data_IF_871291291349
#
_entry.id   IF_871291291349
#
_cell.length_a   1.000
_cell.length_b   1.000
_cell.length_c   1.000
_cell.angle_alpha   90.00
_cell.angle_beta   90.00
_cell.angle_gamma   90.00
#
_symmetry.space_group_name_H-M   'P 1'
#
loop_
_entity.id
_entity.type
_entity.pdbx_description
1 polymer ?
#
# COMPACT_ATOMS: atom_id res chain seq x y z
N UNK A 1 63.91 31.91 -32.39
CA UNK A 1 62.62 32.44 -32.42
C UNK A 1 61.77 30.74 -32.28
N UNK A 2 61.98 30.14 -33.29
CA UNK A 2 61.22 28.58 -33.12
C UNK A 2 61.00 28.05 -32.05
N UNK A 3 61.86 28.29 -31.18
CA UNK A 3 61.87 26.94 -29.67
C UNK A 3 61.35 28.46 -28.66
N UNK A 4 61.03 29.86 -29.06
CA UNK A 4 60.33 30.79 -27.79
C UNK A 4 58.60 30.53 -27.82
N UNK A 5 58.49 30.56 -29.59
CA UNK A 5 56.97 30.18 -29.75
C UNK A 5 56.46 28.91 -29.28
N UNK A 6 57.15 27.88 -29.42
CA UNK A 6 56.81 26.57 -28.70
C UNK A 6 56.36 26.48 -27.47
N UNK A 7 57.66 26.83 -26.48
CA UNK A 7 57.47 27.61 -25.15
C UNK A 7 56.42 28.04 -24.53
N UNK A 8 56.44 29.49 -25.05
CA UNK A 8 54.79 29.99 -25.38
C UNK A 8 53.41 29.74 -25.33
N UNK A 9 53.57 29.17 -26.82
CA UNK A 9 52.16 27.95 -26.66
C UNK A 9 52.11 26.55 -25.92
N UNK A 10 53.19 26.06 -25.28
CA UNK A 10 53.12 25.46 -24.33
C UNK A 10 52.25 26.17 -22.83
N UNK A 11 52.93 27.06 -22.28
CA UNK A 11 52.80 27.84 -21.83
C UNK A 11 51.31 28.17 -21.60
N UNK A 12 50.31 28.52 -22.35
CA UNK A 12 49.16 29.24 -23.18
C UNK A 12 48.51 27.53 -22.99
N UNK A 13 48.55 26.45 -23.57
CA UNK A 13 48.03 25.52 -22.99
C UNK A 13 47.92 25.20 -21.77
N UNK A 14 49.23 25.28 -21.31
CA UNK A 14 49.41 24.51 -19.48
C UNK A 14 48.12 25.96 -18.80
N UNK A 15 47.74 26.63 -19.02
CA UNK A 15 46.97 28.00 -18.63
C UNK A 15 45.38 27.77 -18.28
N UNK A 16 45.27 27.14 -19.87
CA UNK A 16 44.00 26.62 -19.89
C UNK A 16 43.40 25.74 -19.76
N UNK A 17 44.07 24.62 -18.93
CA UNK A 17 43.66 23.46 -18.38
C UNK A 17 43.36 23.94 -16.57
N UNK A 18 43.87 24.57 -16.37
CA UNK A 18 43.93 25.30 -14.86
C UNK A 18 42.00 25.87 -14.36
N UNK A 19 41.36 25.96 -15.39
CA UNK A 19 40.15 26.94 -15.45
C UNK A 19 38.27 26.06 -15.76
N UNK A 20 38.57 24.91 -15.90
CA UNK A 20 37.34 24.06 -15.66
C UNK A 20 36.54 23.47 -15.03
N UNK A 21 37.49 23.01 -14.36
CA UNK A 21 37.09 22.48 -12.74
C UNK A 21 36.49 23.40 -11.50
N UNK A 22 36.96 24.77 -11.62
CA UNK A 22 36.49 25.94 -10.67
C UNK A 22 34.95 26.16 -10.41
N UNK A 23 34.58 25.66 -9.38
CA UNK A 23 33.28 25.98 -8.29
C UNK A 23 31.99 24.88 -9.04
N UNK A 24 32.29 23.79 -9.93
CA UNK A 24 31.35 23.06 -10.74
C UNK A 24 30.16 21.75 -9.50
N UNK A 25 30.68 21.97 -8.23
CA UNK A 25 29.83 21.62 -7.11
C UNK A 25 29.15 22.76 -6.46
N UNK A 26 29.57 24.25 -6.92
CA UNK A 26 28.60 25.08 -6.02
C UNK A 26 28.25 25.23 -7.12
N UNK A 27 27.95 25.46 -8.23
CA UNK A 27 27.25 25.94 -9.77
C UNK A 27 26.41 24.38 -9.85
N UNK A 28 26.40 23.41 -9.36
CA UNK A 28 25.42 22.34 -9.59
C UNK A 28 25.01 22.14 -7.84
N UNK A 29 25.22 22.87 -7.28
CA UNK A 29 24.10 23.24 -5.73
C UNK A 29 22.77 24.14 -5.95
N UNK A 30 21.52 23.03 -6.37
CA UNK A 30 20.28 24.08 -6.64
C UNK A 30 20.12 25.16 -5.38
N UNK A 31 19.94 26.01 -6.10
CA UNK A 31 19.48 27.10 -4.61
C UNK A 31 18.76 27.18 -4.07
N UNK A 32 17.37 26.24 -4.86
CA UNK A 32 16.47 26.04 -4.38
C UNK A 32 15.45 24.74 -3.59
N UNK A 33 17.17 24.29 -3.83
CA UNK A 33 16.74 22.40 -3.74
C UNK A 33 16.86 22.56 -1.99
N UNK A 34 15.67 21.81 -1.64
CA UNK A 34 16.30 21.44 0.21
C UNK A 34 17.82 20.77 0.33
N UNK A 35 18.55 21.20 0.60
CA UNK A 35 19.83 20.39 1.33
C UNK A 35 19.60 18.96 1.97
N UNK A 36 18.45 18.81 2.46
CA UNK A 36 18.27 17.37 2.79
C UNK A 36 17.21 17.53 3.56
N UNK A 37 16.33 16.37 3.13
CA UNK A 37 14.88 15.65 3.63
C UNK A 37 14.99 15.49 4.95
N UNK A 38 13.86 16.06 6.07
CA UNK A 38 13.73 15.42 7.17
C UNK A 38 13.18 14.08 7.23
N UNK A 39 13.38 13.57 8.12
CA UNK A 39 13.02 11.84 8.60
C UNK A 39 11.25 11.92 8.21
N UNK A 40 10.42 12.66 8.85
CA UNK A 40 9.10 12.52 8.47
C UNK A 40 8.58 13.29 7.31
N UNK A 41 9.74 13.47 6.44
CA UNK A 41 9.05 13.74 4.79
C UNK A 41 9.64 12.79 4.23
N UNK A 42 10.55 12.33 4.79
CA UNK A 42 11.01 10.84 4.18
C UNK A 42 9.98 9.81 4.50
N UNK A 43 9.67 9.66 5.47
CA UNK A 43 8.26 8.83 5.70
C UNK A 43 6.82 9.08 5.33
N UNK A 44 6.72 10.48 5.08
CA UNK A 44 5.26 10.97 4.76
C UNK A 44 5.38 10.19 2.79
N UNK A 45 6.53 10.84 2.18
CA UNK A 45 6.50 10.13 1.32
C UNK A 45 6.42 8.74 0.76
N UNK A 46 7.01 7.62 1.46
CA UNK A 46 6.73 6.55 1.33
C UNK A 46 4.98 5.96 1.77
N UNK A 47 4.63 6.32 3.16
CA UNK A 47 3.18 6.36 3.08
C UNK A 47 2.06 6.91 1.91
N UNK A 48 2.65 7.86 1.16
CA UNK A 48 1.80 8.78 0.48
C UNK A 48 1.60 7.14 -0.81
N UNK A 49 2.75 7.01 -0.93
CA UNK A 49 3.26 5.78 -2.14
C UNK A 49 2.59 4.68 -2.15
N UNK A 50 2.04 4.49 -0.77
CA UNK A 50 1.10 3.23 -0.95
C UNK A 50 -0.16 2.72 -1.05
N UNK A 51 -0.87 4.08 -1.67
CA UNK A 51 -1.98 4.12 -2.68
C UNK A 51 -1.75 3.23 -4.32
N UNK A 52 -2.31 2.31 -4.33
CA UNK A 52 -2.45 1.72 -5.86
C UNK A 52 -2.77 3.05 -6.97
N UNK A 53 -1.69 2.38 -7.24
CA UNK A 53 -1.69 2.74 -8.69
C UNK A 53 -2.70 3.14 -9.85
N UNK A 54 -3.09 3.36 -10.91
CA UNK A 54 -3.20 3.47 -11.83
C UNK A 54 -3.73 2.06 -12.94
N UNK A 55 -2.60 1.58 -13.23
CA UNK A 55 -2.43 0.74 -13.72
C UNK A 55 -2.35 -0.89 -13.19
N UNK A 56 -1.82 -0.63 -11.96
CA UNK A 56 -2.21 -1.85 -10.88
C UNK A 56 -3.70 -2.02 -10.55
N UNK A 57 -4.06 -1.01 -10.21
CA UNK A 57 -5.36 -1.49 -10.08
C UNK A 57 -5.97 -1.66 -11.50
N UNK A 58 -5.78 -1.33 -12.54
CA UNK A 58 -6.45 -1.61 -13.70
C UNK A 58 -6.16 -2.74 -14.40
N UNK A 59 -4.84 -3.41 -14.66
CA UNK A 59 -4.01 -4.10 -15.42
C UNK A 59 -4.00 -5.59 -14.65
N UNK A 60 -3.05 -5.41 -13.19
CA UNK A 60 -3.31 -6.67 -12.17
C UNK A 60 -4.44 -6.52 -11.15
N UNK A 61 -5.35 -5.82 -10.82
CA UNK A 61 -6.10 -6.32 -10.12
C UNK A 61 -7.77 -6.65 -10.94
N UNK A 62 -7.95 -5.47 -11.71
CA UNK A 62 -9.68 -5.81 -12.47
C UNK A 62 -9.36 -6.84 -13.64
N UNK A 63 -8.67 -6.80 -14.42
CA UNK A 63 -7.80 -7.58 -15.70
C UNK A 63 -7.66 -9.04 -15.38
N UNK A 64 -7.04 -9.18 -14.43
CA UNK A 64 -6.38 -10.59 -14.25
C UNK A 64 -7.11 -11.05 -12.79
N UNK A 65 -6.44 -10.69 -11.70
CA UNK A 65 -6.72 -11.33 -10.09
C UNK A 65 -8.45 -10.93 -10.11
N UNK A 66 -8.61 -10.21 -10.23
CA UNK A 66 -10.70 -10.28 -10.20
C UNK A 66 -11.27 -11.60 -10.86
N UNK A 67 -10.56 -11.22 -11.89
CA UNK A 67 -11.55 -12.75 -13.08
C UNK A 67 -11.08 -13.80 -12.72
N UNK A 68 -9.60 -14.07 -11.84
CA UNK A 68 -9.39 -15.43 -11.97
C UNK A 68 -9.77 -15.82 -10.13
N UNK A 69 -9.71 -14.92 -9.48
CA UNK A 69 -10.70 -15.22 -8.06
C UNK A 69 -12.11 -15.16 -7.85
N UNK A 70 -12.40 -14.63 -8.95
CA UNK A 70 -14.13 -14.23 -8.64
C UNK A 70 -14.44 -13.21 -7.47
N UNK A 71 -13.62 -12.76 -6.91
CA UNK A 71 -13.62 -12.27 -5.36
C UNK A 71 -14.04 -11.46 -5.20
N UNK A 72 -13.97 -10.59 -6.83
CA UNK A 72 -14.53 -9.19 -6.48
C UNK A 72 -15.37 -8.39 -7.97
N UNK A 73 -15.34 -7.47 -8.53
CA UNK A 73 -16.54 -7.02 -9.40
C UNK A 73 -15.24 -7.40 -10.45
N UNK A 74 -16.02 -7.76 -11.51
CA UNK A 74 -15.38 -8.40 -13.13
C UNK A 74 -15.63 -7.72 -14.24
N UNK A 75 -14.79 -7.10 -15.41
CA UNK A 75 -15.24 -6.42 -15.88
C UNK A 75 -14.79 -7.19 -17.28
N UNK A 76 -15.47 -6.20 -18.28
CA UNK A 76 -14.92 -7.24 -19.78
C UNK A 76 -13.38 -6.48 -19.45
N UNK A 77 -12.70 -7.18 -20.18
CA UNK A 77 -10.55 -7.29 -20.77
C UNK A 77 -11.29 -6.36 -21.85
N UNK A 78 -10.08 -5.81 -21.65
CA UNK A 78 -10.06 -4.26 -22.87
C UNK A 78 -8.75 -4.03 -23.19
N UNK A 79 -8.06 -3.54 -22.49
CA UNK A 79 -6.27 -3.66 -22.49
C UNK A 79 -5.60 -4.78 -21.60
N UNK A 80 -5.61 -6.34 -21.80
CA UNK A 80 -4.77 -6.93 -21.06
C UNK A 80 -3.46 -6.20 -21.33
N UNK A 81 -2.64 -5.39 -20.28
CA UNK A 81 -1.49 -5.32 -20.34
C UNK A 81 -0.90 -5.20 -19.18
N UNK A 82 -0.66 -6.19 -18.13
CA UNK A 82 -0.05 -7.49 -17.21
C UNK A 82 1.26 -6.65 -17.00
N UNK A 83 2.07 -6.37 -17.54
CA UNK A 83 3.52 -6.07 -17.68
C UNK A 83 3.41 -4.46 -17.12
N UNK A 84 2.22 -3.68 -17.87
CA UNK A 84 2.26 -2.05 -17.34
C UNK A 84 1.87 -1.75 -15.94
N UNK A 85 0.76 -2.85 -15.45
CA UNK A 85 0.62 -3.26 -13.99
C UNK A 85 1.51 -3.77 -12.66
N UNK A 86 2.53 -4.62 -13.09
CA UNK A 86 3.87 -4.68 -12.60
C UNK A 86 4.66 -4.44 -12.74
N UNK A 87 4.85 -3.62 -13.69
CA UNK A 87 5.88 -2.54 -13.61
C UNK A 87 5.87 -0.78 -13.00
N UNK A 88 4.51 -0.51 -12.43
CA UNK A 88 3.96 0.38 -11.84
C UNK A 88 4.11 -0.05 -9.93
N UNK A 89 4.17 -1.21 -9.69
CA UNK A 89 3.97 -1.95 -8.91
C UNK A 89 5.67 -2.05 -8.37
N UNK A 90 6.61 -2.54 -9.10
CA UNK A 90 7.75 -2.44 -9.31
C UNK A 90 8.52 -1.38 -9.11
N UNK A 91 8.11 -0.45 -9.85
CA UNK A 91 9.13 0.90 -9.94
C UNK A 91 8.71 1.51 -8.70
N UNK A 92 7.68 1.57 -8.40
CA UNK A 92 6.85 2.18 -6.82
C UNK A 92 7.30 1.78 -5.77
N UNK A 93 7.50 0.67 -5.58
CA UNK A 93 8.49 -0.34 -4.46
C UNK A 93 10.07 0.32 -4.63
N UNK A 94 10.81 0.19 -5.60
CA UNK A 94 12.42 1.07 -5.68
C UNK A 94 12.69 2.45 -5.69
N UNK A 95 11.68 3.18 -6.31
CA UNK A 95 11.74 4.53 -6.14
C UNK A 95 11.47 4.87 -4.82
N UNK A 96 10.68 4.17 -3.61
CA UNK A 96 10.04 4.76 -2.44
C UNK A 96 11.50 3.88 -1.61
N UNK A 97 12.10 2.76 -1.90
CA UNK A 97 12.86 1.90 -1.02
C UNK A 97 14.32 2.47 -0.47
N UNK A 98 14.87 3.70 -1.22
CA UNK A 98 15.88 4.37 -0.32
C UNK A 98 15.18 5.20 0.31
N UNK A 99 13.97 5.67 0.41
CA UNK A 99 13.96 6.45 1.94
C UNK A 99 13.66 5.88 2.81
N UNK A 100 13.07 4.84 2.76
CA UNK A 100 13.48 3.53 4.25
C UNK A 100 15.01 3.53 4.45
N UNK A 101 15.42 3.33 3.15
CA UNK A 101 17.07 2.88 3.70
C UNK A 101 17.86 4.24 4.15
N UNK A 102 17.36 5.14 3.57
CA UNK A 102 17.97 6.55 4.78
C UNK A 102 17.88 6.94 5.68
N UNK A 103 16.37 6.33 6.63
CA UNK A 103 15.88 6.61 7.52
C UNK A 103 16.49 5.33 8.33
N UNK A 104 16.47 3.80 8.11
CA UNK A 104 17.35 3.20 8.40
C UNK A 104 19.13 3.52 8.86
N UNK A 105 19.39 3.97 7.80
CA UNK A 105 21.21 4.62 8.04
C UNK A 105 20.77 5.74 9.15
N UNK A 106 19.94 6.46 8.91
CA UNK A 106 19.98 7.99 9.97
C UNK A 106 19.82 7.73 11.43
N UNK A 107 18.90 6.03 11.93
CA UNK A 107 19.30 5.68 13.04
C UNK A 107 20.22 5.15 13.78
N UNK A 108 21.59 4.66 12.99
CA UNK A 108 22.55 4.06 13.62
C UNK A 108 23.42 5.63 14.15
N UNK A 109 23.08 6.91 14.46
CA UNK A 109 23.23 7.87 14.69
C UNK A 109 22.85 8.41 15.95
N UNK A 110 21.62 7.50 16.17
CA UNK A 110 20.64 8.02 17.15
C UNK A 110 20.67 7.07 18.16
N UNK A 111 20.15 7.30 19.72
CA UNK A 111 20.30 6.74 20.82
C UNK A 111 18.81 5.29 20.34
N UNK A 112 18.83 4.33 19.63
CA UNK A 112 18.22 3.57 19.58
C UNK A 112 17.92 2.94 21.02
N UNK A 113 17.77 3.47 21.99
CA UNK A 113 17.29 2.70 23.40
C UNK A 113 15.91 3.68 23.54
N UNK A 114 16.05 5.19 22.90
CA UNK A 114 15.01 5.84 23.39
C UNK A 114 14.16 5.72 22.76
N UNK A 115 12.74 5.11 23.72
CA UNK A 115 11.61 4.46 23.17
C UNK A 115 10.24 6.02 22.00
N UNK A 116 11.28 7.09 21.67
CA UNK A 116 10.17 8.22 20.71
C UNK A 116 10.90 7.63 19.20
N UNK A 117 12.78 7.11 19.48
CA UNK A 117 13.40 6.69 18.23
C UNK A 117 12.64 5.24 17.94
N UNK A 118 12.40 4.27 18.91
CA UNK A 118 11.97 2.86 18.96
C UNK A 118 10.86 2.72 18.10
N UNK A 119 9.64 3.68 18.41
CA UNK A 119 8.48 4.50 17.44
C UNK A 119 8.62 4.43 16.61
N UNK A 120 9.70 5.49 15.62
CA UNK A 120 10.02 6.03 14.29
C UNK A 120 10.50 4.80 13.78
N UNK A 121 11.54 3.76 14.63
CA UNK A 121 12.09 2.60 13.75
C UNK A 121 11.11 1.56 13.43
N UNK A 122 10.36 1.28 14.36
CA UNK A 122 9.08 0.53 14.39
C UNK A 122 8.12 0.47 13.49
N UNK A 123 7.84 2.02 13.08
CA UNK A 123 6.68 2.69 12.17
C UNK A 123 7.64 2.11 10.59
N UNK A 124 8.78 2.41 10.76
CA UNK A 124 9.63 2.42 9.44
C UNK A 124 9.55 0.93 8.84
N UNK A 125 10.15 0.13 9.80
CA UNK A 125 9.57 -1.32 9.52
C UNK A 125 8.99 -1.61 9.27
N UNK A 126 7.62 -1.41 9.97
CA UNK A 126 6.33 -2.20 9.71
C UNK A 126 5.87 -1.99 8.36
N UNK A 127 6.41 -0.27 7.45
CA UNK A 127 6.22 0.21 6.28
C UNK A 127 6.90 -0.71 4.85
N UNK A 128 8.23 -0.96 5.52
CA UNK A 128 9.15 -1.33 5.01
C UNK A 128 8.45 -3.16 4.89
N UNK A 129 8.13 -3.83 5.66
CA UNK A 129 7.33 -4.83 5.43
C UNK A 129 6.30 -5.68 4.79
N UNK A 130 5.42 -4.25 4.99
CA UNK A 130 4.49 -4.48 4.01
C UNK A 130 4.67 -3.95 2.78
N UNK A 131 5.15 -3.24 2.29
CA UNK A 131 5.83 -3.01 0.68
C UNK A 131 6.64 -3.83 -0.01
N UNK A 132 7.71 -4.16 0.62
CA UNK A 132 8.12 -5.80 0.43
C UNK A 132 7.20 -6.90 0.31
N UNK A 133 6.60 -7.13 0.97
CA UNK A 133 6.00 -8.50 0.87
C UNK A 133 4.83 -8.04 -0.56
N UNK A 134 4.13 -7.41 -0.25
CA UNK A 134 3.32 -6.82 -1.76
C UNK A 134 4.27 -7.11 -2.91
N UNK A 135 5.60 -6.68 -3.05
CA UNK A 135 6.45 -7.13 -4.10
C UNK A 135 6.48 -8.51 -4.14
N UNK A 136 7.23 -9.12 -3.03
CA UNK A 136 7.84 -10.67 -3.66
C UNK A 136 6.88 -11.37 -3.51
N UNK A 137 5.42 -11.17 -2.88
CA UNK A 137 4.48 -12.13 -3.07
C UNK A 137 3.38 -12.08 -4.84
N UNK A 138 4.16 -11.65 -5.73
CA UNK A 138 4.03 -10.91 -7.64
C UNK A 138 5.22 -11.68 -7.88
N UNK A 139 6.39 -11.49 -7.28
CA UNK A 139 7.84 -11.41 -8.03
C UNK A 139 8.51 -12.93 -7.68
N UNK A 140 8.30 -13.20 -6.44
CA UNK A 140 9.42 -14.63 -5.96
C UNK A 140 10.52 -13.80 -5.09
N UNK A 141 11.56 -14.20 -5.78
CA UNK A 141 12.66 -13.73 -5.50
C UNK A 141 13.39 -11.84 -6.09
N UNK A 142 13.62 -10.97 -5.00
CA UNK A 142 13.94 -9.99 -5.33
C UNK A 142 15.12 -9.26 -4.89
N UNK A 143 16.00 -8.07 -5.22
CA UNK A 143 16.53 -7.23 -4.95
C UNK A 143 16.20 -6.58 -3.52
N UNK A 144 17.01 -7.14 -2.15
CA UNK A 144 15.85 -6.47 -1.29
C UNK A 144 17.10 -5.94 -0.04
N UNK A 145 17.79 -7.31 0.00
CA UNK A 145 19.25 -6.60 1.75
C UNK A 145 20.06 -5.52 1.22
N UNK A 146 20.42 -5.46 -0.30
CA UNK A 146 21.10 -4.73 -0.94
C UNK A 146 20.59 -3.69 -1.99
N UNK A 147 19.40 -3.68 -1.78
CA UNK A 147 18.70 -2.76 -2.64
C UNK A 147 18.36 -1.50 -1.98
N UNK A 148 18.47 -0.21 -2.89
CA UNK A 148 18.23 1.28 -2.06
C UNK A 148 19.06 1.90 -1.29
N UNK A 149 20.21 1.28 -1.31
CA UNK A 149 21.62 2.08 -0.83
C UNK A 149 22.48 2.72 -1.69
N UNK A 150 22.03 2.39 -3.44
CA UNK A 150 23.32 2.78 -3.98
C UNK A 150 23.37 4.46 -4.38
N UNK A 151 22.65 5.12 -3.60
CA UNK A 151 23.22 6.64 -2.89
C UNK A 151 24.17 7.01 -2.17
N UNK A 152 24.59 5.39 -0.98
CA UNK A 152 25.88 5.76 -0.07
C UNK A 152 26.87 5.12 -0.33
N UNK A 153 26.68 3.68 -1.24
CA UNK A 153 27.26 3.12 -1.84
C UNK A 153 27.31 2.31 -3.47
N UNK A 154 28.22 2.83 -4.35
CA UNK A 154 28.18 2.58 -5.58
C UNK A 154 28.18 1.12 -5.94
N UNK A 155 28.49 0.26 -5.16
CA UNK A 155 28.64 -1.37 -5.20
C UNK A 155 27.59 -1.97 -5.67
N UNK A 156 26.44 -1.47 -4.49
CA UNK A 156 25.09 -1.42 -4.26
C UNK A 156 24.35 -1.01 -5.39
N UNK A 157 24.71 -0.55 -6.69
CA UNK A 157 23.70 -0.43 -7.80
C UNK A 157 23.27 -1.35 -8.55
N UNK A 158 23.69 -2.45 -8.52
CA UNK A 158 23.38 -3.76 -8.53
C UNK A 158 22.97 -5.19 -7.76
N UNK A 159 22.59 -4.94 -7.04
CA UNK A 159 22.11 -5.54 -5.89
C UNK A 159 21.12 -6.80 -5.77
N UNK A 160 21.89 -7.85 -5.50
CA UNK A 160 22.01 -9.46 -5.72
C UNK A 160 20.03 -9.32 -5.41
N UNK A 161 20.01 -10.62 -5.99
CA UNK A 161 18.46 -11.23 -5.31
C UNK A 161 18.54 -12.03 -4.15
N UNK A 162 17.62 -11.78 -3.58
CA UNK A 162 17.55 -12.37 -1.89
C UNK A 162 16.24 -13.19 -2.29
N UNK A 163 16.34 -14.16 -1.59
CA UNK A 163 15.38 -15.75 -2.10
C UNK A 163 13.96 -15.23 -0.83
N UNK A 164 13.14 -15.33 -1.29
CA UNK A 164 11.36 -15.00 -1.10
C UNK A 164 11.23 -15.22 0.47
N UNK A 165 12.17 -16.91 0.96
CA UNK A 165 12.10 -17.44 1.95
C UNK A 165 12.93 -16.12 3.11
N UNK A 166 13.82 -16.30 2.66
CA UNK A 166 14.76 -15.03 3.72
C UNK A 166 14.28 -13.99 4.00
N UNK A 167 13.60 -13.47 2.56
CA UNK A 167 12.83 -11.92 2.76
C UNK A 167 11.63 -12.11 3.88
N UNK A 168 11.09 -13.11 3.77
CA UNK A 168 10.00 -13.69 5.18
C UNK A 168 10.17 -13.80 5.92
N UNK A 169 11.33 -14.59 6.58
CA UNK A 169 11.90 -14.57 7.84
C UNK A 169 12.69 -13.51 8.14
N UNK A 170 12.95 -12.40 7.50
CA UNK A 170 13.43 -11.51 7.88
C UNK A 170 12.77 -10.60 8.38
N UNK A 171 11.42 -10.50 7.44
CA UNK A 171 10.46 -9.17 7.71
C UNK A 171 9.44 -9.48 8.79
N UNK A 172 9.41 -10.88 9.14
CA UNK A 172 8.46 -11.22 9.93
C UNK A 172 8.95 -10.66 11.59
N UNK A 173 10.63 -11.35 11.69
CA UNK A 173 11.28 -10.71 13.02
C UNK A 173 11.35 -9.36 13.20
N UNK A 174 11.50 -8.72 11.87
CA UNK A 174 11.57 -7.25 12.40
C UNK A 174 10.30 -6.77 12.43
N UNK A 175 8.94 -7.25 12.17
CA UNK A 175 7.71 -7.12 12.40
C UNK A 175 7.26 -7.46 13.77
N UNK A 176 7.83 -8.42 14.83
CA UNK A 176 7.82 -8.71 15.67
C UNK A 176 8.63 -7.61 16.82
N UNK A 177 10.11 -7.15 16.57
CA UNK A 177 10.27 -6.13 16.85
C UNK A 177 9.39 -4.88 16.82
N UNK A 178 9.17 -4.51 16.11
CA UNK A 178 8.42 -3.46 15.79
C UNK A 178 7.15 -3.25 16.51
N UNK A 179 6.42 -4.73 17.04
CA UNK A 179 5.53 -4.62 17.92
C UNK A 179 5.81 -5.00 19.20
N UNK A 180 7.06 -5.65 19.64
CA UNK A 180 7.53 -5.45 20.82
C UNK A 180 7.63 -3.85 20.98
N UNK A 181 8.59 -3.03 20.48
CA UNK A 181 9.36 -1.37 20.83
C UNK A 181 8.42 -0.54 20.43
N UNK A 182 6.94 -0.67 19.58
CA UNK A 182 6.36 0.50 20.13
C UNK A 182 5.72 0.79 21.55
N UNK A 183 5.83 1.64 21.96
CA UNK A 183 5.40 2.28 22.99
C UNK A 183 4.33 3.79 22.82
N UNK A 184 3.26 3.20 23.15
CA UNK A 184 2.28 4.46 23.22
C UNK A 184 2.12 5.19 24.22
N UNK A 185 2.89 5.20 25.39
CA UNK A 185 3.07 6.00 26.46
C UNK A 185 4.32 7.41 26.09
N UNK A 186 5.25 6.49 25.32
CA UNK A 186 6.20 7.52 24.79
C UNK A 186 5.61 8.81 24.46
N UNK A 187 6.02 9.88 25.33
CA UNK A 187 5.66 11.21 24.77
C UNK A 187 7.17 11.87 24.51
N UNK A 188 7.16 12.51 23.35
CA UNK A 188 8.12 13.91 22.92
C UNK A 188 7.48 15.03 22.82
N UNK A 189 8.20 15.89 23.24
CA UNK A 189 8.07 17.47 23.03
C UNK A 189 8.77 17.41 21.95
N UNK A 190 10.04 17.12 21.11
CA UNK A 190 10.87 17.21 20.29
C UNK A 190 9.97 16.69 18.46
N UNK A 191 9.72 17.92 17.81
CA UNK A 191 8.80 17.57 16.83
C UNK A 191 9.50 16.82 15.96
N UNK A 192 10.92 16.66 15.52
CA UNK A 192 11.73 15.88 15.03
C UNK A 192 11.91 14.16 15.30
N UNK A 193 11.08 13.94 16.62
CA UNK A 193 11.50 13.26 17.21
C UNK A 193 10.12 12.18 17.09
N UNK A 194 9.04 12.19 16.09
CA UNK A 194 7.93 11.89 16.03
C UNK A 194 7.91 11.94 14.22
N UNK A 195 6.81 11.13 14.27
CA UNK A 195 5.88 10.92 12.91
C UNK A 195 4.70 11.54 12.48
N UNK A 196 4.22 11.85 13.93
CA UNK A 196 2.42 12.52 13.91
C UNK A 196 2.16 13.17 12.80
N UNK A 197 2.92 13.95 12.79
CA UNK A 197 2.42 15.06 12.01
C UNK A 197 2.66 14.61 10.37
N UNK A 198 3.41 13.57 9.77
CA UNK A 198 3.65 13.17 8.48
C UNK A 198 3.06 11.60 8.35
N UNK A 199 2.49 10.71 9.65
CA UNK A 199 1.42 9.95 9.39
C UNK A 199 0.21 10.33 9.10
N UNK A 200 -0.26 9.61 7.53
CA UNK A 200 -1.43 9.75 7.17
C UNK A 200 -2.33 8.27 7.21
N UNK A 201 -1.79 7.34 7.67
CA UNK A 201 -2.47 6.59 7.61
C UNK A 201 -3.03 6.11 8.99
N UNK A 202 -2.06 6.57 10.00
CA UNK A 202 -2.92 6.38 11.40
C UNK A 202 -2.81 7.29 12.16
N UNK A 203 -2.39 8.56 11.95
CA UNK A 203 -2.86 10.12 12.52
C UNK A 203 -1.83 9.95 13.72
N UNK A 204 -0.76 9.27 14.17
CA UNK A 204 0.29 9.01 14.73
C UNK A 204 0.12 8.31 15.90
N UNK A 205 -1.18 7.39 16.26
CA UNK A 205 -1.88 6.73 16.80
C UNK A 205 -1.33 5.07 17.03
N UNK A 206 0.07 5.01 17.73
CA UNK A 206 1.10 4.22 18.03
C UNK A 206 0.38 2.96 18.64
N UNK A 207 -0.87 2.48 19.03
CA UNK A 207 -1.55 1.45 19.00
C UNK A 207 -2.01 1.03 18.19
N UNK A 208 -2.62 1.84 17.08
CA UNK A 208 -3.22 0.94 15.61
C UNK A 208 -1.48 0.71 15.25
N UNK A 209 -0.14 1.37 15.02
CA UNK A 209 0.78 0.64 14.22
C UNK A 209 1.41 -0.47 14.76
N UNK A 210 0.92 -0.70 16.24
CA UNK A 210 1.46 -2.15 16.86
C UNK A 210 0.29 -3.03 16.42
N UNK A 211 -1.02 -2.47 16.45
CA UNK A 211 -2.06 -3.75 15.97
C UNK A 211 -1.55 -3.76 14.45
N UNK A 212 -1.10 -3.21 13.47
CA UNK A 212 -0.82 -2.92 11.94
C UNK A 212 0.49 -4.62 12.30
N UNK A 213 1.29 -4.50 12.91
CA UNK A 213 2.46 -5.12 12.98
C UNK A 213 1.91 -6.11 13.03
N UNK A 214 1.39 -6.84 14.40
CA UNK A 214 0.53 -8.03 14.70
C UNK A 214 0.23 -8.56 13.46
N UNK A 215 -1.12 -7.95 12.97
CA UNK A 215 -1.35 -7.79 12.08
C UNK A 215 -1.21 -8.71 10.63
N UNK A 216 -0.05 -7.85 10.46
CA UNK A 216 0.61 -8.75 8.95
C UNK A 216 1.41 -9.72 9.60
N UNK A 217 2.13 -9.99 11.06
CA UNK A 217 2.70 -11.27 11.31
C UNK A 217 1.78 -12.32 11.21
N UNK A 218 -0.02 -12.63 11.87
CA UNK A 218 -0.67 -13.05 11.27
C UNK A 218 -1.07 -13.20 9.88
N UNK A 219 -1.15 -12.10 9.06
CA UNK A 219 -1.56 -12.58 7.35
C UNK A 219 -0.59 -13.02 6.56
N UNK A 220 0.76 -12.97 6.74
CA UNK A 220 2.03 -13.28 6.20
C UNK A 220 2.23 -15.11 6.73
N UNK A 221 1.98 -15.43 8.34
CA UNK A 221 2.49 -16.26 8.78
C UNK A 221 1.53 -17.22 7.89
N UNK A 222 -0.16 -16.81 7.96
CA UNK A 222 -0.73 -17.66 7.09
C UNK A 222 -0.61 -18.14 5.77
N UNK A 223 0.22 -16.92 5.26
CA UNK A 223 0.06 -17.15 3.44
C UNK A 223 1.74 -17.73 3.65
N UNK A 224 2.21 -18.20 4.33
CA UNK A 224 3.39 -18.94 4.49
C UNK A 224 2.86 -20.46 4.93
N UNK A 225 2.06 -20.72 5.49
CA UNK A 225 1.84 -22.06 6.62
C UNK A 225 1.94 -23.08 5.79
N UNK A 226 1.93 -23.55 4.58
CA UNK A 226 2.00 -24.58 3.64
C UNK A 226 3.27 -24.82 3.74
N UNK A 227 4.54 -24.03 3.50
CA UNK A 227 6.06 -24.25 3.44
C UNK A 227 6.92 -23.80 4.51
N UNK A 228 6.37 -23.42 5.70
CA UNK A 228 7.01 -23.24 6.70
C UNK A 228 6.23 -23.04 8.24
N UNK A 229 5.12 -24.26 7.96
CA UNK A 229 4.01 -24.53 9.09
C UNK A 229 4.40 -24.62 10.85
N UNK A 230 5.85 -24.29 10.90
CA UNK A 230 6.56 -24.35 12.49
C UNK A 230 6.40 -23.15 12.63
N UNK A 231 7.02 -22.65 11.72
CA UNK A 231 6.82 -20.80 12.06
C UNK A 231 5.97 -20.21 12.03
N UNK A 232 4.91 -20.70 11.01
CA UNK A 232 4.02 -20.05 10.95
C UNK A 232 3.43 -20.38 12.35
N UNK A 233 2.84 -21.56 12.65
CA UNK A 233 2.14 -22.01 14.08
C UNK A 233 2.60 -21.07 15.03
N UNK A 234 4.02 -20.98 14.99
CA UNK A 234 4.65 -19.65 16.38
C UNK A 234 4.13 -18.82 16.69
N UNK A 235 4.19 -17.83 15.27
CA UNK A 235 3.66 -16.27 15.03
C UNK A 235 2.51 -16.49 15.82
N UNK A 236 1.13 -17.42 15.22
CA UNK A 236 0.09 -17.67 15.31
C UNK A 236 -0.06 -17.82 17.25
N UNK A 237 0.46 -18.52 17.38
CA UNK A 237 0.44 -19.01 19.20
C UNK A 237 0.94 -17.68 19.75
N UNK A 238 2.45 -17.21 19.58
CA UNK A 238 2.14 -15.96 19.78
C UNK A 238 1.25 -14.78 20.14
N UNK A 239 0.90 -14.66 19.09
CA UNK A 239 -0.12 -13.61 19.00
C UNK A 239 -1.63 -14.13 19.65
N UNK A 240 -1.81 -15.04 19.30
CA UNK A 240 -3.18 -15.69 20.39
C UNK A 240 -2.81 -16.10 22.13
N UNK A 241 -1.88 -16.66 22.37
CA UNK A 241 -1.94 -17.07 23.42
C UNK A 241 -1.32 -15.43 24.45
N UNK A 242 -0.46 -15.28 23.80
CA UNK A 242 -0.04 -13.60 24.29
C UNK A 242 -1.19 -12.04 24.37
N UNK A 243 -2.09 -12.49 23.76
CA UNK A 243 -3.37 -11.34 23.32
C UNK A 243 -2.80 -10.20 22.80
N UNK A 244 -1.94 -10.19 22.06
CA UNK A 244 -1.24 -9.52 21.03
C UNK A 244 -2.12 -8.48 20.49
N UNK A 245 -2.25 -7.35 20.42
CA UNK A 245 -3.13 -6.39 19.67
C UNK A 245 -2.90 -6.57 18.52
N UNK A 246 -4.49 -6.61 17.95
CA UNK A 246 -4.62 -6.87 16.18
C UNK A 246 -5.57 -6.25 15.79
N UNK A 247 -5.70 -6.09 14.59
CA UNK A 247 -7.22 -5.05 13.98
C UNK A 247 -8.33 -6.18 14.02
N UNK A 248 -9.21 -5.62 13.80
CA UNK A 248 -10.83 -6.15 13.91
C UNK A 248 -11.19 -7.38 14.81
N UNK A 249 -10.36 -7.10 16.39
CA UNK A 249 -10.71 -7.75 17.25
C UNK A 249 -10.52 -7.09 18.48
N UNK A 250 -11.29 -7.31 19.50
CA UNK A 250 -11.66 -6.50 20.40
C UNK A 250 -10.48 -7.02 21.98
N UNK A 251 -10.42 -6.48 22.79
CA UNK A 251 -9.03 -7.33 23.99
C UNK A 251 -9.70 -8.26 24.29
N UNK A 252 -10.64 -9.20 23.77
CA UNK A 252 -11.26 -10.63 24.13
C UNK A 252 -11.12 -11.19 23.31
N UNK A 253 -10.72 -10.64 22.13
CA UNK A 253 -10.44 -11.67 20.76
C UNK A 253 -12.29 -11.70 20.27
N UNK A 254 -12.98 -11.13 20.47
CA UNK A 254 -14.49 -10.81 19.93
C UNK A 254 -13.96 -9.78 18.39
N UNK A 255 -15.01 -10.41 17.37
CA UNK A 255 -14.83 -9.27 15.84
C UNK A 255 -15.21 -8.24 16.21
N UNK A 256 -14.34 -7.40 15.81
CA UNK A 256 -15.47 -5.53 16.06
C UNK A 256 -15.45 -4.92 15.15
N UNK A 257 -16.78 -4.54 14.92
CA UNK A 257 -17.55 -3.88 13.73
C UNK A 257 -16.69 -2.68 13.42
N UNK A 258 -15.78 -2.19 14.57
CA UNK A 258 -15.79 -0.60 14.74
C UNK A 258 -15.18 -0.23 13.20
N UNK A 259 -15.21 0.74 12.68
CA UNK A 259 -14.50 1.25 10.96
C UNK A 259 -13.17 1.96 11.37
N UNK A 260 -13.01 2.53 12.63
CA UNK A 260 -11.81 2.73 12.95
C UNK A 260 -10.96 2.03 13.44
N UNK A 261 -10.99 0.64 13.45
CA UNK A 261 -10.05 -0.29 13.64
C UNK A 261 -10.19 -0.94 12.72
N UNK A 262 -9.38 -0.36 11.78
CA UNK A 262 -8.54 -1.28 10.45
C UNK A 262 -7.65 -0.01 9.96
N UNK A 263 -6.62 -0.82 8.96
CA UNK A 263 -5.64 -0.48 8.35
C UNK A 263 -6.10 0.39 7.08
N UNK A 264 -6.82 1.44 6.92
CA UNK A 264 -7.11 1.60 5.95
C UNK A 264 -6.94 3.68 5.72
N UNK A 265 -6.66 3.53 4.02
CA UNK A 265 -6.26 5.12 3.58
C UNK A 265 -7.68 5.02 3.21
N UNK A 266 -7.93 5.99 3.82
CA UNK A 266 -9.63 6.42 3.13
C UNK A 266 -9.54 7.88 2.17
N UNK A 267 -10.21 7.54 1.09
CA UNK A 267 -9.91 8.56 -0.25
C UNK A 267 -10.25 9.80 0.59
N UNK A 268 -11.27 9.95 1.44
CA UNK A 268 -11.98 11.25 1.75
C UNK A 268 -10.77 11.82 2.45
N UNK A 269 -10.43 10.92 3.58
CA UNK A 269 -9.04 11.09 4.72
C UNK A 269 -7.64 12.07 3.71
N UNK A 270 -7.30 11.24 2.39
CA UNK A 270 -6.46 12.10 1.28
C UNK A 270 -7.00 12.89 0.72
N UNK A 271 -8.19 13.59 0.73
CA UNK A 271 -8.47 14.58 -0.15
C UNK A 271 -9.20 14.26 -1.44
N UNK A 272 -9.03 13.06 -1.78
CA UNK A 272 -9.68 12.04 -3.23
C UNK A 272 -11.35 12.71 -2.97
N UNK A 273 -11.49 13.45 -4.21
CA UNK A 273 -12.79 13.89 -4.97
C UNK A 273 -13.16 13.19 -5.82
N UNK A 274 -14.60 12.38 -5.68
CA UNK A 274 -15.14 11.24 -6.76
C UNK A 274 -15.03 11.23 -8.26
N UNK A 275 -13.88 12.19 -8.47
CA UNK A 275 -14.01 12.02 -10.02
C UNK A 275 -13.53 11.42 -10.70
N UNK A 276 -12.93 10.15 -10.80
CA UNK A 276 -12.30 8.84 -11.20
C UNK A 276 -13.73 7.66 -10.91
N UNK A 277 -14.63 8.02 -10.41
CA UNK A 277 -15.90 6.93 -9.99
C UNK A 277 -16.22 6.61 -11.52
N UNK A 278 -16.67 7.85 -12.45
CA UNK A 278 -16.81 7.15 -14.22
C UNK A 278 -15.81 6.78 -15.01
N UNK A 279 -15.02 6.62 -14.39
CA UNK A 279 -13.51 5.94 -14.71
C UNK A 279 -13.64 4.69 -14.68
N UNK A 280 -13.38 4.50 -13.30
CA UNK A 280 -13.62 2.56 -12.77
C UNK A 280 -14.72 2.15 -13.25
N UNK A 281 -16.37 2.77 -13.01
CA UNK A 281 -18.04 2.19 -13.95
C UNK A 281 -18.02 2.80 -14.49
N UNK A 282 -17.68 3.57 -15.39
CA UNK A 282 -18.47 3.94 -17.04
C UNK A 282 -17.48 3.31 -18.55
N UNK A 283 -16.19 3.10 -18.32
CA UNK A 283 -15.76 2.52 -19.26
C UNK A 283 -16.15 1.05 -19.35
N UNK A 284 -16.42 0.50 -18.55
CA UNK A 284 -16.52 -1.13 -18.31
C UNK A 284 -18.36 -0.87 -18.52
N UNK A 285 -18.50 -1.41 -19.76
CA UNK A 285 -20.14 -1.76 -19.95
C UNK A 285 -21.02 -3.27 -19.08
N UNK A 286 -20.14 -3.59 -19.37
CA UNK A 286 -20.55 -5.36 -18.47
C UNK A 286 -20.04 -5.34 -16.99
N UNK A 287 -19.55 -4.72 -16.42
CA UNK A 287 -19.13 -5.17 -15.06
C UNK A 287 -20.39 -5.97 -14.06
N UNK A 288 -19.56 -6.67 -13.80
CA UNK A 288 -21.57 -8.28 -12.89
C UNK A 288 -19.91 -8.37 -11.87
N UNK A 289 -20.68 -8.97 -10.59
CA UNK A 289 -20.19 -9.49 -9.55
C UNK A 289 -19.64 -11.00 -10.39
N UNK A 290 -18.32 -11.02 -9.61
CA UNK A 290 -18.06 -12.73 -9.78
C UNK A 290 -18.54 -13.93 -8.96
N UNK A 291 -18.73 -14.86 -9.41
CA UNK A 291 -19.29 -15.80 -9.37
C UNK A 291 -19.38 -16.25 -8.10
N UNK A 292 -18.06 -16.51 -6.95
CA UNK A 292 -17.51 -16.75 -5.63
C UNK A 292 -18.01 -15.67 -5.02
N UNK A 293 -18.37 -14.26 -5.34
CA UNK A 293 -18.83 -13.57 -4.14
C UNK A 293 -20.27 -13.52 -4.05
N UNK A 294 -21.22 -13.63 -5.72
CA UNK A 294 -22.20 -13.97 -5.76
C UNK A 294 -22.76 -15.14 -5.20
N UNK A 295 -22.14 -16.41 -4.98
CA UNK A 295 -22.88 -17.56 -4.25
C UNK A 295 -22.66 -17.65 -2.86
N UNK A 296 -21.62 -16.47 -1.93
CA UNK A 296 -21.30 -16.16 -1.04
C UNK A 296 -22.66 -15.20 -0.25
N UNK A 297 -23.15 -14.29 -1.06
CA UNK A 297 -24.20 -13.44 -0.22
C UNK A 297 -25.34 -13.76 -0.87
N UNK A 298 -25.87 -14.75 -2.14
CA UNK A 298 -27.05 -15.04 -2.54
C UNK A 298 -27.04 -16.91 -2.50
N UNK A 299 -28.11 -16.92 -2.17
CA UNK A 299 -28.46 -18.57 -2.06
C UNK A 299 -28.99 -18.68 -3.20
N UNK A 300 -29.74 -17.78 -3.90
CA UNK A 300 -30.76 -18.19 -5.30
C UNK A 300 -30.64 -16.49 -5.95
N UNK A 301 -31.20 -16.87 -6.90
CA UNK A 301 -31.50 -15.49 -8.19
C UNK A 301 -33.07 -15.24 -8.05
N UNK A 302 -33.82 -16.07 -7.42
CA UNK A 302 -35.51 -15.48 -7.15
C UNK A 302 -35.55 -13.70 -7.55
N UNK A 303 -36.41 -13.34 -8.57
CA UNK A 303 -36.93 -11.99 -8.83
C UNK A 303 -37.92 -11.43 -7.43
N UNK A 304 -38.54 -12.87 -6.27
CA UNK A 304 -39.53 -12.55 -5.50
C UNK A 304 -38.89 -11.57 -4.52
N UNK A 305 -37.57 -11.71 -4.48
CA UNK A 305 -36.61 -11.07 -3.25
C UNK A 305 -36.07 -11.86 -2.30
N UNK A 306 -36.45 -13.53 -2.67
CA UNK A 306 -35.92 -14.51 -1.90
C UNK A 306 -33.94 -14.79 -2.12
N UNK A 307 -33.93 -14.19 -3.31
CA UNK A 307 -32.04 -13.64 -3.47
C UNK A 307 -31.67 -12.89 -4.54
N UNK A 308 -30.89 -12.78 -4.28
CA UNK A 308 -30.05 -10.95 -4.74
C UNK A 308 -30.58 -11.64 -6.81
N UNK A 309 -31.22 -10.79 -7.69
CA UNK A 309 -31.42 -10.58 -9.14
C UNK A 309 -30.57 -9.52 -9.64
N UNK A 310 -29.66 -10.24 -10.67
CA UNK A 310 -28.82 -9.38 -11.24
C UNK A 310 -29.52 -9.35 -12.60
N UNK A 311 -30.35 -8.29 -13.33
CA UNK A 311 -30.67 -8.52 -14.57
C UNK A 311 -29.69 -8.93 -15.95
N UNK A 312 -28.11 -8.21 -15.42
CA UNK A 312 -27.36 -8.41 -16.57
C UNK A 312 -26.70 -8.96 -16.56
N UNK A 313 -26.79 -10.59 -15.72
CA UNK A 313 -26.39 -11.59 -15.60
C UNK A 313 -27.30 -12.68 -16.57
N UNK A 314 -28.41 -12.10 -17.30
CA UNK A 314 -29.38 -13.00 -17.82
C UNK A 314 -29.11 -12.20 -19.26
N UNK A 315 -29.07 -11.27 -19.75
CA UNK A 315 -29.04 -10.35 -21.40
C UNK A 315 -28.00 -10.80 -22.42
N UNK A 316 -27.49 -12.18 -22.24
CA UNK A 316 -26.53 -12.78 -23.63
C UNK A 316 -27.49 -12.69 -24.77
N UNK A 317 -28.27 -12.91 -24.46
CA UNK A 317 -29.41 -12.73 -25.60
C UNK A 317 -30.36 -11.90 -26.34
N UNK A 318 -30.34 -11.43 -27.03
CA UNK A 318 -30.93 -10.03 -27.31
C UNK A 318 -32.41 -9.74 -27.05
N UNK A 319 -33.10 -9.48 -25.80
CA UNK A 319 -33.89 -9.44 -25.48
C UNK A 319 -33.75 -7.48 -24.42
N UNK A 320 -34.74 -6.81 -24.74
CA UNK A 320 -34.65 -5.77 -24.04
C UNK A 320 -35.40 -5.97 -22.72
N UNK A 321 -35.19 -6.00 -21.80
CA UNK A 321 -36.13 -6.04 -20.64
C UNK A 321 -35.85 -5.01 -20.28
N UNK A 322 -37.51 -4.19 -20.04
CA UNK A 322 -38.08 -2.42 -20.17
C UNK A 322 -37.78 -2.90 -18.53
N UNK A 323 -37.32 -2.58 -18.08
CA UNK A 323 -36.72 -2.21 -16.30
C UNK A 323 -37.74 -1.50 -15.71
N UNK A 324 -38.70 -1.11 -15.55
CA UNK A 324 -39.66 0.03 -15.35
C UNK A 324 -39.41 0.20 -13.46
N UNK A 325 -39.47 1.36 -13.33
CA UNK A 325 -39.19 1.91 -11.84
C UNK A 325 -39.18 1.48 -10.79
N UNK A 326 -39.87 0.66 -10.27
CA UNK A 326 -40.47 -0.27 -9.33
C UNK A 326 -39.92 -1.10 -8.86
N UNK A 327 -38.96 -1.74 -10.38
CA UNK A 327 -37.69 -2.50 -9.86
C UNK A 327 -36.42 -2.36 -9.47
N UNK A 328 -35.98 -0.99 -10.00
CA UNK A 328 -34.82 -0.20 -9.02
C UNK A 328 -34.98 0.04 -7.71
N UNK A 329 -35.94 0.47 -7.84
CA UNK A 329 -36.20 0.41 -5.98
C UNK A 329 -36.14 -0.67 -5.30
N UNK A 330 -36.66 -1.81 -5.51
CA UNK A 330 -36.70 -3.61 -5.17
C UNK A 330 -35.50 -3.68 -5.01
N UNK A 331 -34.12 -3.71 -6.28
CA UNK A 331 -32.95 -4.01 -5.98
C UNK A 331 -32.29 -3.35 -4.90
N UNK A 332 -32.61 -1.83 -5.33
CA UNK A 332 -32.22 -0.95 -4.15
C UNK A 332 -32.09 -1.59 -2.56
N UNK A 333 -33.41 -1.67 -2.00
CA UNK A 333 -33.76 -1.71 -0.76
C UNK A 333 -33.17 -3.55 -0.21
N UNK A 334 -33.47 -4.04 -1.51
CA UNK A 334 -32.85 -5.58 -0.98
C UNK A 334 -31.31 -5.59 -0.71
N UNK A 335 -30.69 -4.75 -1.77
CA UNK A 335 -29.00 -4.74 -1.44
C UNK A 335 -29.14 -3.64 0.22
N UNK A 336 -29.63 -2.50 -0.25
CA UNK A 336 -29.42 -1.80 1.27
C UNK A 336 -29.66 -2.67 2.43
N UNK A 337 -30.81 -3.85 2.45
CA UNK A 337 -31.15 -4.63 3.91
C UNK A 337 -29.68 -5.59 4.12
N UNK A 338 -29.22 -6.48 2.91
CA UNK A 338 -27.96 -7.13 3.13
C UNK A 338 -27.04 -6.59 3.58
N UNK A 339 -26.80 -5.07 3.15
CA UNK A 339 -25.69 -4.49 3.86
C UNK A 339 -25.72 -4.26 5.25
N UNK A 340 -27.10 -3.79 5.52
CA UNK A 340 -26.64 -3.45 7.09
C UNK A 340 -26.45 -5.05 7.53
N UNK A 341 -27.25 -6.17 7.43
CA UNK A 341 -26.58 -7.40 8.13
C UNK A 341 -24.81 -7.84 7.99
N UNK A 342 -24.17 -7.38 6.68
CA UNK A 342 -23.02 -7.46 6.27
C UNK A 342 -22.17 -6.21 6.72
N UNK A 343 -22.84 -5.81 7.65
CA UNK A 343 -22.09 -3.95 7.59
C UNK A 343 -20.21 -3.99 8.10
N UNK A 344 -19.73 -5.29 8.23
CA UNK A 344 -18.51 -5.37 9.04
C UNK A 344 -17.38 -5.35 7.61
N UNK A 345 -18.13 -5.16 6.09
CA UNK A 345 -16.57 -5.27 5.06
C UNK A 345 -17.02 -4.95 3.88
N UNK A 346 -17.75 -4.39 3.65
CA UNK A 346 -17.93 -3.38 2.31
C UNK A 346 -18.62 -1.88 1.78
N UNK A 347 -17.47 -1.15 2.11
CA UNK A 347 -17.76 0.43 1.82
C UNK A 347 -17.84 0.94 0.47
N UNK A 348 -17.10 -0.07 -0.18
CA UNK A 348 -17.02 0.58 -1.43
C UNK A 348 -18.43 0.20 -2.68
N UNK A 349 -19.55 -0.46 -2.10
CA UNK A 349 -20.76 -0.59 -3.36
C UNK A 349 -21.80 0.39 -2.69
N UNK A 350 -21.70 0.66 -1.77
CA UNK A 350 -23.22 1.68 -1.46
C UNK A 350 -23.01 2.88 -2.42
N UNK A 351 -21.76 3.26 -2.52
CA UNK A 351 -21.32 4.40 -3.21
C UNK A 351 -21.66 4.46 -5.07
N UNK A 352 -21.95 3.48 -5.33
CA UNK A 352 -22.15 3.25 -6.81
C UNK A 352 -23.60 3.31 -7.12
N UNK A 353 -24.54 3.23 -6.22
CA UNK A 353 -26.16 3.26 -6.14
C UNK A 353 -26.91 4.79 -5.65
N UNK A 354 -25.53 5.46 -5.35
CA UNK A 354 -26.24 6.71 -4.69
C UNK A 354 -25.40 8.24 -5.29
N UNK A 355 -26.39 8.20 -6.60
CA UNK A 355 -26.90 9.84 -6.64
C UNK A 355 -27.87 10.01 -6.51
N UNK A 356 -28.36 11.25 -5.85
CA UNK A 356 -29.29 11.68 -4.67
C UNK A 356 -30.47 12.61 -5.38
N UNK A 357 -31.25 12.73 -5.40
CA UNK A 357 -31.59 13.30 -3.23
C UNK A 357 -32.80 12.27 -3.11
N UNK A 358 -32.62 11.78 -1.93
CA UNK A 358 -33.42 11.59 -0.55
C UNK A 358 -33.01 10.44 0.89
N UNK A 359 -32.05 11.79 1.51
CA UNK A 359 -31.60 10.58 2.31
C UNK A 359 -32.62 9.64 3.00
N UNK A 360 -32.28 8.81 3.32
CA UNK A 360 -32.72 7.75 4.24
C UNK A 360 -33.07 8.85 5.17
N UNK A 361 -34.31 9.36 5.55
CA UNK A 361 -35.17 9.33 6.64
C UNK A 361 -36.21 8.64 7.09
N UNK A 362 -36.04 7.64 8.25
CA UNK A 362 -36.37 7.59 9.53
C UNK A 362 -38.56 7.51 9.53
N UNK A 363 -38.53 6.13 10.38
CA UNK A 363 -38.51 6.36 11.34
C UNK A 363 -37.63 6.08 12.01
#
# INVERSE_FOLDING_TARGET
MKKINIFLTCITCLLVLSSCEKDFEEINKNPNGFTSASDGSLFNAVISSMKSGWNEQLYVNNSVLYKETQQASLSQVRWNNYTLGTEEIWSNYYTTLPNLRELEYRWKSLDTSSHAIQNMMAMEKIVLAYKTFKVTDLFGDIPFSEAGYGYLDASKLHPAFDTQENIYKNLLSELEWAANHIDPAANTEEPYLTFKSFDNLFFGDLVKWQKFANSLRLRYAMRMVNKEPLLAGSIVEDIILNFKPVFGVNEFGQLNSNPNESALLYPYQLGYRNESKGWSFNQSKDLRLGTTIWNLISANNNTDGSGIFDPRAFTSSKQTIIINGSHIRMIRQQVCNLMVEYHTSINVMLHMLSKDPDVCIHP
#
